data_IF_284781290016
#
_entry.id   IF_284781290016
#
_cell.length_a   1.000
_cell.length_b   1.000
_cell.length_c   1.000
_cell.angle_alpha   90.00
_cell.angle_beta   90.00
_cell.angle_gamma   90.00
#
_symmetry.space_group_name_H-M   'P 1'
#
loop_
_entity.id
_entity.type
_entity.pdbx_description
1 polymer ?
#
# COMPACT_ATOMS: atom_id res chain seq x y z
N UNK A 1 2.27 -32.85 25.45
CA UNK A 1 3.55 -32.67 24.28
C UNK A 1 3.94 -31.92 23.90
N UNK A 2 5.55 -31.64 24.05
CA UNK A 2 5.96 -30.05 24.81
C UNK A 2 5.93 -29.14 23.02
N UNK A 3 5.42 -28.10 23.53
CA UNK A 3 5.14 -26.93 22.41
C UNK A 3 7.36 -26.56 22.58
N UNK A 4 8.29 -26.91 21.75
CA UNK A 4 9.43 -26.39 21.77
C UNK A 4 9.42 -25.26 21.19
N UNK A 5 9.39 -24.07 22.15
CA UNK A 5 9.81 -22.62 21.86
C UNK A 5 10.74 -22.58 20.85
N UNK A 6 11.07 -21.91 19.34
CA UNK A 6 12.17 -21.73 19.17
C UNK A 6 13.12 -20.48 19.49
N UNK A 7 14.31 -20.40 19.70
CA UNK A 7 15.05 -19.39 19.81
C UNK A 7 15.28 -18.98 18.60
N UNK A 8 14.68 -18.05 17.53
CA UNK A 8 14.40 -17.57 16.15
C UNK A 8 15.56 -16.47 15.89
N UNK A 9 17.17 -16.88 15.57
CA UNK A 9 17.92 -16.60 15.01
C UNK A 9 17.75 -15.43 14.08
N UNK A 10 18.75 -14.51 13.88
CA UNK A 10 18.04 -13.44 13.11
C UNK A 10 18.47 -14.02 11.40
N UNK A 11 18.70 -15.03 10.79
CA UNK A 11 18.47 -15.75 9.89
C UNK A 11 17.31 -16.37 9.20
N UNK A 12 16.58 -16.88 10.50
CA UNK A 12 14.70 -17.38 10.61
C UNK A 12 13.88 -16.14 10.38
N UNK A 13 14.25 -15.20 10.81
CA UNK A 13 13.27 -13.70 10.47
C UNK A 13 13.59 -13.49 9.38
N UNK A 14 14.54 -13.29 8.68
CA UNK A 14 15.43 -13.10 7.04
C UNK A 14 14.53 -13.63 5.92
N UNK A 15 14.69 -15.17 6.19
CA UNK A 15 13.70 -16.03 5.71
C UNK A 15 12.00 -15.37 5.43
N UNK A 16 11.84 -15.21 6.20
CA UNK A 16 10.27 -15.09 6.77
C UNK A 16 10.21 -13.18 6.03
N UNK A 17 10.80 -12.36 6.09
CA UNK A 17 10.74 -11.19 5.47
C UNK A 17 10.73 -11.14 3.70
N UNK A 18 11.82 -12.33 3.29
CA UNK A 18 12.00 -12.34 2.07
C UNK A 18 11.25 -13.25 1.32
N UNK A 19 10.55 -14.02 2.49
CA UNK A 19 9.17 -14.92 1.64
C UNK A 19 8.11 -13.89 1.52
N UNK A 20 8.05 -12.99 2.78
CA UNK A 20 6.88 -12.05 2.49
C UNK A 20 7.08 -11.42 1.00
N UNK A 21 8.20 -10.80 1.02
CA UNK A 21 8.38 -9.75 0.25
C UNK A 21 8.48 -10.39 -1.86
N UNK A 22 8.96 -12.05 -1.30
CA UNK A 22 8.72 -12.31 -2.89
C UNK A 22 7.53 -13.05 -3.46
N UNK A 23 6.23 -12.99 -2.17
CA UNK A 23 4.85 -13.28 -2.76
C UNK A 23 4.18 -12.20 -3.13
N UNK A 24 4.71 -10.66 -2.26
CA UNK A 24 4.10 -9.21 -2.78
C UNK A 24 4.83 -9.09 -3.96
N UNK A 25 5.71 -9.28 -4.66
CA UNK A 25 6.66 -9.27 -6.42
C UNK A 25 5.83 -10.22 -6.76
N UNK A 26 5.76 -11.42 -6.93
CA UNK A 26 4.93 -12.05 -7.89
C UNK A 26 3.78 -11.81 -7.74
N UNK A 27 2.75 -11.45 -6.36
CA UNK A 27 1.57 -10.12 -6.98
C UNK A 27 1.23 -9.19 -7.59
N UNK A 28 2.45 -8.56 -7.55
CA UNK A 28 3.07 -7.37 -8.73
C UNK A 28 3.03 -7.47 -10.04
N UNK A 29 3.71 -7.95 -10.40
CA UNK A 29 4.15 -8.86 -11.53
C UNK A 29 3.32 -9.49 -12.40
N UNK A 30 2.70 -10.68 -11.71
CA UNK A 30 1.96 -11.70 -12.25
C UNK A 30 0.37 -11.94 -12.42
N UNK A 31 0.33 -10.28 -11.28
CA UNK A 31 -1.40 -10.16 -10.80
C UNK A 31 -2.13 -11.30 -10.54
N UNK A 32 -1.36 -12.17 -9.75
CA UNK A 32 -2.29 -12.81 -8.83
C UNK A 32 -3.47 -12.52 -7.63
N UNK A 33 -4.31 -13.16 -7.13
CA UNK A 33 -5.19 -12.70 -6.44
C UNK A 33 -4.97 -12.64 -5.35
N UNK A 34 -5.85 -12.39 -4.15
CA UNK A 34 -5.41 -12.04 -3.04
C UNK A 34 -5.71 -13.46 -2.36
N UNK A 35 -6.54 -14.63 -2.81
CA UNK A 35 -6.32 -15.82 -2.62
C UNK A 35 -5.33 -16.65 -2.75
N UNK A 36 -4.70 -16.18 -4.03
CA UNK A 36 -3.57 -16.99 -4.14
C UNK A 36 -2.45 -16.96 -3.51
N UNK A 37 -1.96 -15.19 -3.30
CA UNK A 37 -1.33 -14.54 -2.31
C UNK A 37 -1.54 -15.72 -0.51
N UNK A 38 -2.61 -16.06 -0.21
CA UNK A 38 -2.93 -16.27 0.95
C UNK A 38 -2.08 -17.86 0.94
N UNK A 39 -2.84 -18.81 0.14
CA UNK A 39 -2.35 -20.10 -0.70
C UNK A 39 -0.97 -20.49 -0.34
N UNK A 40 -0.33 -19.22 -0.90
CA UNK A 40 1.24 -19.33 -1.33
C UNK A 40 2.15 -18.85 0.03
N UNK A 41 1.68 -17.89 0.72
CA UNK A 41 2.03 -17.77 1.53
C UNK A 41 2.04 -18.36 2.86
N UNK A 42 1.20 -18.85 3.11
CA UNK A 42 0.55 -19.95 4.09
C UNK A 42 1.49 -21.64 3.58
N UNK A 43 1.86 -21.67 2.07
CA UNK A 43 2.53 -23.11 1.91
C UNK A 43 4.16 -22.54 2.10
N UNK A 44 4.43 -21.39 1.83
CA UNK A 44 6.02 -21.26 2.24
C UNK A 44 6.15 -20.98 3.86
N UNK A 45 5.21 -20.21 4.45
CA UNK A 45 5.71 -20.48 6.00
C UNK A 45 5.50 -21.36 6.54
N UNK A 46 4.76 -22.43 6.21
CA UNK A 46 4.54 -23.37 6.82
C UNK A 46 5.99 -24.38 6.55
N UNK A 47 6.27 -24.19 5.39
CA UNK A 47 8.04 -25.12 5.10
C UNK A 47 9.10 -24.21 5.96
N UNK A 48 8.56 -22.99 6.50
CA UNK A 48 9.70 -22.44 7.32
C UNK A 48 9.16 -22.59 8.82
N UNK A 49 8.07 -23.43 9.31
CA UNK A 49 7.57 -23.23 10.70
C UNK A 49 7.32 -22.36 11.23
N UNK A 50 7.01 -21.56 10.69
CA UNK A 50 6.49 -19.90 10.89
C UNK A 50 5.27 -20.05 10.75
N UNK A 51 4.21 -20.70 10.16
CA UNK A 51 2.48 -20.62 10.25
C UNK A 51 2.13 -20.77 11.55
N UNK A 52 0.97 -19.99 11.75
CA UNK A 52 0.43 -20.25 13.40
C UNK A 52 1.39 -19.21 14.93
N UNK A 53 1.09 -19.15 15.34
CA UNK A 53 1.85 -18.68 16.83
C UNK A 53 3.15 -19.09 17.16
N UNK A 54 3.88 -18.29 17.17
CA UNK A 54 5.11 -18.43 17.37
C UNK A 54 6.11 -17.62 19.04
N UNK A 55 6.80 -18.31 19.88
CA UNK A 55 7.39 -17.64 20.78
C UNK A 55 8.50 -16.74 20.12
N UNK A 56 8.77 -15.67 20.05
CA UNK A 56 9.67 -15.17 19.61
C UNK A 56 10.74 -14.72 21.18
N UNK A 57 12.25 -14.62 21.15
CA UNK A 57 12.66 -14.12 22.29
C UNK A 57 13.61 -13.19 21.46
N UNK A 58 13.24 -11.43 21.62
CA UNK A 58 14.27 -10.67 21.83
C UNK A 58 15.49 -11.18 22.26
N UNK A 59 16.69 -10.64 21.44
CA UNK A 59 17.87 -11.02 21.78
C UNK A 59 19.01 -9.80 22.70
N UNK A 60 17.95 -8.37 22.47
CA UNK A 60 18.76 -7.29 22.92
C UNK A 60 18.44 -7.21 24.57
N UNK A 61 16.88 -7.77 25.05
CA UNK A 61 16.19 -7.06 25.84
C UNK A 61 15.99 -8.76 26.45
N UNK A 62 16.30 -10.00 26.25
CA UNK A 62 15.60 -11.29 26.77
C UNK A 62 14.19 -11.46 26.77
N UNK A 63 12.70 -10.56 26.29
CA UNK A 63 11.55 -10.45 26.10
C UNK A 63 11.10 -11.46 25.20
N UNK A 64 10.05 -12.18 25.75
CA UNK A 64 9.49 -13.41 25.03
C UNK A 64 7.99 -12.79 24.47
N UNK A 65 7.88 -12.78 23.44
CA UNK A 65 7.24 -12.25 22.66
C UNK A 65 6.06 -13.23 21.71
N UNK A 66 4.51 -13.16 21.87
CA UNK A 66 3.68 -14.68 20.80
C UNK A 66 3.61 -13.48 19.45
N UNK A 67 4.39 -14.15 18.46
CA UNK A 67 3.77 -13.49 17.10
C UNK A 67 3.17 -14.38 16.24
N UNK A 68 1.84 -14.26 15.82
CA UNK A 68 1.15 -15.41 14.51
C UNK A 68 1.20 -14.26 13.41
N UNK A 69 1.76 -15.33 12.46
CA UNK A 69 1.86 -14.84 11.38
C UNK A 69 0.78 -15.94 10.38
N UNK A 70 0.00 -16.22 10.45
CA UNK A 70 -1.18 -17.14 10.17
C UNK A 70 -2.40 -16.39 10.45
N UNK A 71 -2.30 -14.71 10.60
CA UNK A 71 -3.47 -13.98 10.74
C UNK A 71 -4.17 -13.32 9.01
N UNK A 72 -5.12 -13.57 8.66
CA UNK A 72 -5.94 -13.34 7.15
C UNK A 72 -5.66 -12.49 7.78
N UNK A 73 -6.55 -11.08 9.02
CA UNK A 73 -6.31 -9.85 8.29
C UNK A 73 -5.20 -9.16 8.42
N UNK A 74 -3.98 -9.60 9.20
CA UNK A 74 -2.99 -9.18 8.67
C UNK A 74 -2.35 -9.38 7.53
N UNK A 75 -2.41 -10.26 6.87
CA UNK A 75 -2.30 -10.86 5.60
C UNK A 75 -3.23 -10.07 4.11
N UNK A 76 -4.19 -9.77 4.55
CA UNK A 76 -5.12 -9.04 3.67
C UNK A 76 -4.45 -7.39 3.96
N UNK A 77 -4.12 -6.65 5.17
CA UNK A 77 -2.92 -5.51 5.00
C UNK A 77 -2.41 -5.51 4.52
N UNK A 78 -1.41 -6.82 4.56
CA UNK A 78 0.20 -6.21 3.82
C UNK A 78 -0.19 -6.44 2.16
N UNK A 79 -0.95 -7.39 1.48
CA UNK A 79 -1.46 -7.68 0.44
C UNK A 79 -1.54 -6.43 -0.21
N UNK A 80 -3.06 -5.81 0.30
CA UNK A 80 -3.62 -4.77 0.22
C UNK A 80 -2.51 -3.56 -0.17
N UNK A 81 -2.29 -3.24 1.04
CA UNK A 81 -1.03 -1.96 0.83
C UNK A 81 0.14 -1.84 0.38
N UNK A 82 1.09 -2.68 -0.02
CA UNK A 82 2.09 -3.11 -0.57
C UNK A 82 1.50 -3.28 -2.59
N UNK A 83 0.77 -3.52 -2.45
CA UNK A 83 -0.36 -3.84 -3.99
C UNK A 83 -0.80 -1.94 -4.59
N UNK A 84 -1.82 -1.51 -3.88
CA UNK A 84 -1.97 -0.37 -3.58
C UNK A 84 -1.15 0.45 -3.93
N UNK A 85 0.24 0.61 -2.77
CA UNK A 85 1.26 1.54 -2.86
C UNK A 85 2.17 1.59 -4.19
N UNK A 86 2.66 0.15 -4.43
CA UNK A 86 3.09 0.00 -5.83
C UNK A 86 2.37 0.24 -7.15
N UNK A 87 0.98 -0.09 -7.10
CA UNK A 87 0.25 0.80 -8.48
C UNK A 87 0.41 2.18 -8.27
N UNK A 88 0.02 2.41 -7.31
CA UNK A 88 -0.01 3.91 -7.29
C UNK A 88 1.20 5.05 -7.38
N UNK A 89 2.25 4.12 -7.10
CA UNK A 89 3.95 5.11 -8.06
C UNK A 89 3.77 4.54 -8.99
N UNK A 90 3.42 3.66 -10.07
CA UNK A 90 3.11 3.08 -11.36
C UNK A 90 2.32 4.53 -12.01
N UNK A 91 1.25 4.50 -11.42
CA UNK A 91 0.07 5.39 -11.94
C UNK A 91 0.84 6.96 -11.70
N UNK A 92 1.38 7.73 -10.88
CA UNK A 92 2.56 8.58 -10.45
C UNK A 92 3.30 8.77 -11.97
N UNK A 93 4.21 7.52 -12.16
CA UNK A 93 5.14 7.51 -13.25
C UNK A 93 4.29 8.39 -14.41
N UNK A 94 2.92 7.55 -14.65
CA UNK A 94 2.27 7.44 -16.01
C UNK A 94 1.52 8.86 -15.95
N UNK A 95 1.19 9.63 -15.15
CA UNK A 95 0.54 10.48 -15.26
C UNK A 95 1.95 12.21 -14.93
N UNK A 96 3.08 11.99 -14.86
CA UNK A 96 4.44 12.45 -14.96
C UNK A 96 5.07 12.67 -16.43
N UNK A 97 4.77 11.56 -17.15
CA UNK A 97 5.24 11.37 -18.70
C UNK A 97 3.85 12.39 -19.28
N UNK A 98 2.41 12.52 -19.06
CA UNK A 98 1.45 13.48 -19.62
C UNK A 98 1.55 14.86 -19.24
N UNK A 99 2.54 15.05 -18.29
CA UNK A 99 2.39 16.68 -17.94
C UNK A 99 2.55 17.39 -18.84
N UNK A 100 2.96 17.70 -19.66
CA UNK A 100 3.21 18.88 -20.64
C UNK A 100 1.58 18.77 -21.35
N UNK A 101 0.80 17.50 -21.49
CA UNK A 101 -0.30 17.22 -22.12
C UNK A 101 -1.14 17.60 -21.02
N UNK A 102 -1.35 17.17 -19.90
CA UNK A 102 -2.18 17.44 -19.09
C UNK A 102 -1.84 17.11 -17.40
N UNK A 103 -1.28 19.55 -17.44
CA UNK A 103 -0.58 19.65 -16.55
C UNK A 103 -1.13 19.63 -15.21
N UNK A 104 -2.42 19.77 -15.36
CA UNK A 104 -3.68 19.54 -13.86
C UNK A 104 -3.52 18.57 -13.37
N UNK A 105 -3.42 17.86 -12.05
CA UNK A 105 -4.08 16.91 -11.13
C UNK A 105 -5.27 17.02 -10.14
N UNK A 106 -6.47 16.40 -10.96
CA UNK A 106 -7.72 16.54 -9.64
C UNK A 106 -7.54 15.08 -8.95
N UNK A 107 -7.81 15.20 -7.75
CA UNK A 107 -8.15 14.21 -6.64
C UNK A 107 -9.44 13.72 -6.33
N UNK A 108 -9.32 12.70 -6.88
CA UNK A 108 -10.46 11.84 -6.58
C UNK A 108 -10.72 10.86 -5.80
N UNK A 109 -11.32 11.16 -4.72
CA UNK A 109 -11.87 9.96 -3.93
C UNK A 109 -12.57 9.47 -3.94
N UNK A 110 -13.03 8.13 -2.88
CA UNK A 110 -14.33 7.16 -3.23
C UNK A 110 -15.51 8.25 -2.42
N UNK A 111 -16.46 8.17 -2.52
CA UNK A 111 -17.46 9.14 -1.57
C UNK A 111 -18.90 8.27 -1.63
N UNK A 112 -17.96 7.21 -0.55
CA UNK A 112 -18.59 6.33 0.41
C UNK A 112 -18.48 6.54 1.85
N UNK A 113 -18.95 5.93 2.92
CA UNK A 113 -19.12 6.01 4.09
C UNK A 113 -17.31 5.23 4.73
N UNK A 114 -16.97 5.10 3.61
CA UNK A 114 -15.39 3.80 4.13
C UNK A 114 -14.33 4.93 4.38
N UNK A 115 -14.73 6.13 3.12
CA UNK A 115 -13.62 7.33 2.74
C UNK A 115 -13.21 8.51 4.30
N UNK A 116 -12.20 8.47 4.58
CA UNK A 116 -12.10 9.30 5.50
C UNK A 116 -12.42 10.75 5.41
N UNK A 117 -13.30 11.62 6.24
CA UNK A 117 -13.41 12.89 5.80
C UNK A 117 -12.23 13.74 5.25
N UNK A 118 -11.38 13.78 5.67
CA UNK A 118 -10.10 14.39 5.45
C UNK A 118 -9.87 14.22 3.55
N UNK A 119 -9.79 13.16 3.00
CA UNK A 119 -9.96 12.53 1.82
C UNK A 119 -11.02 12.98 0.88
N UNK A 120 -12.41 13.06 1.90
CA UNK A 120 -13.46 13.37 0.93
C UNK A 120 -13.24 14.73 0.78
N UNK A 121 -12.92 15.54 1.83
CA UNK A 121 -12.72 17.01 1.74
C UNK A 121 -11.65 17.42 0.42
N UNK A 122 -10.85 16.31 0.04
CA UNK A 122 -9.73 16.63 -0.91
C UNK A 122 -10.64 16.33 -2.29
N UNK A 123 -11.42 15.65 -2.43
CA UNK A 123 -12.35 15.45 -3.44
C UNK A 123 -12.58 16.60 -4.87
N UNK A 124 -12.22 16.39 -5.82
CA UNK A 124 -12.54 17.44 -6.99
C UNK A 124 -11.36 18.67 -6.97
N UNK A 125 -10.85 18.64 -5.99
CA UNK A 125 -9.83 19.55 -5.65
C UNK A 125 -8.60 19.41 -6.89
N UNK A 126 -8.28 20.59 -7.61
CA UNK A 126 -7.31 20.30 -8.80
C UNK A 126 -6.05 21.71 -8.26
N UNK A 127 -4.93 21.25 -8.50
CA UNK A 127 -3.62 21.51 -8.58
C UNK A 127 -2.89 21.66 -10.00
N UNK A 128 -2.08 22.23 -10.09
CA UNK A 128 -0.78 21.90 -11.32
C UNK A 128 -0.20 20.73 -11.37
N UNK A 129 0.34 20.06 -11.64
CA UNK A 129 1.07 18.81 -11.37
C UNK A 129 2.38 18.86 -10.84
N UNK A 130 2.94 19.91 -10.83
CA UNK A 130 3.89 20.31 -10.12
C UNK A 130 4.45 21.19 -8.52
N UNK A 131 2.84 21.81 -8.39
CA UNK A 131 2.40 21.98 -6.85
C UNK A 131 2.91 20.96 -6.19
N UNK A 132 3.75 21.57 -4.73
CA UNK A 132 4.37 20.55 -4.06
C UNK A 132 3.48 20.09 -2.65
N UNK A 133 2.28 20.96 -3.18
CA UNK A 133 1.02 20.11 -2.45
C UNK A 133 1.25 18.40 -2.72
N UNK A 134 1.51 17.76 -3.23
CA UNK A 134 1.30 16.62 -4.19
C UNK A 134 2.33 15.82 -3.44
N UNK A 135 3.40 16.00 -2.82
CA UNK A 135 3.96 15.75 -1.93
C UNK A 135 3.60 15.13 -0.64
N UNK A 136 2.32 15.81 -0.34
CA UNK A 136 1.75 15.50 0.74
C UNK A 136 0.21 15.10 0.71
N UNK A 137 -0.22 14.88 -0.68
CA UNK A 137 -1.33 14.60 -0.90
C UNK A 137 -1.24 13.57 -1.74
N UNK A 138 -0.32 12.89 -2.85
CA UNK A 138 -0.75 12.04 -3.85
C UNK A 138 -0.96 10.79 -2.93
N UNK A 139 -2.12 10.16 -3.33
CA UNK A 139 -2.63 8.75 -2.74
C UNK A 139 -1.17 7.30 -2.90
N UNK A 140 -0.90 6.28 -2.16
CA UNK A 140 -2.14 6.19 -1.01
C UNK A 140 -2.13 7.20 0.41
N UNK A 141 -2.79 7.72 0.90
CA UNK A 141 -2.70 8.49 2.03
C UNK A 141 -3.13 7.61 3.38
N UNK A 142 -2.56 6.76 3.65
CA UNK A 142 -2.78 5.57 4.31
C UNK A 142 -3.59 4.38 4.50
N UNK A 143 -3.58 3.32 5.44
CA UNK A 143 -4.26 2.11 4.91
C UNK A 143 -5.29 2.17 4.55
N UNK A 144 -6.02 1.19 3.68
CA UNK A 144 -6.99 1.24 2.81
C UNK A 144 -7.64 2.22 1.90
N UNK A 145 -6.92 3.14 1.80
CA UNK A 145 -6.84 4.46 0.69
C UNK A 145 -7.47 3.79 -0.41
N UNK A 146 -8.35 4.86 -0.68
CA UNK A 146 -8.64 4.57 -2.67
C UNK A 146 -8.96 5.47 -3.33
N UNK A 147 -8.02 6.51 -2.98
CA UNK A 147 -8.13 7.92 -3.93
C UNK A 147 -7.47 7.49 -5.09
N UNK A 148 -7.56 8.30 -6.07
CA UNK A 148 -6.70 8.40 -7.06
C UNK A 148 -6.72 9.59 -7.71
N UNK A 149 -5.74 10.22 -8.51
CA UNK A 149 -5.19 11.02 -9.28
C UNK A 149 -6.11 10.95 -11.02
N UNK A 150 -6.46 12.02 -11.38
CA UNK A 150 -7.25 12.16 -12.61
C UNK A 150 -6.30 13.05 -13.29
N UNK A 151 -5.80 13.14 -14.22
CA UNK A 151 -4.64 14.21 -15.30
C UNK A 151 -5.38 14.69 -16.17
N UNK A 152 -5.52 16.40 -16.03
CA UNK A 152 -6.91 17.37 -16.96
C UNK A 152 -5.83 18.19 -17.73
N UNK A 153 -6.71 18.30 -18.95
CA UNK A 153 -6.29 18.82 -20.38
C UNK A 153 -6.32 20.56 -20.09
N UNK A 154 -5.98 21.26 -20.59
CA UNK A 154 -6.40 22.92 -20.42
C UNK A 154 -7.84 22.84 -20.77
N UNK A 155 -8.01 22.02 -22.32
CA UNK A 155 -9.62 21.75 -22.63
C UNK A 155 -10.05 20.99 -21.58
N UNK A 156 -10.19 20.27 -20.87
CA UNK A 156 -10.85 19.46 -19.80
C UNK A 156 -11.03 20.50 -18.85
N UNK A 157 -9.79 21.78 -18.09
CA UNK A 157 -10.29 22.53 -17.49
C UNK A 157 -11.47 23.79 -17.61
N UNK A 158 -11.43 23.98 -19.11
CA UNK A 158 -12.42 25.23 -19.59
C UNK A 158 -13.74 24.39 -19.94
N UNK A 159 -13.52 23.42 -20.33
CA UNK A 159 -14.93 22.53 -20.50
C UNK A 159 -15.92 22.54 -19.34
N UNK A 160 -14.85 22.27 -18.39
CA UNK A 160 -15.74 21.85 -16.47
C UNK A 160 -15.92 23.34 -15.53
N UNK A 161 -15.12 24.40 -16.17
CA UNK A 161 -14.99 25.72 -15.57
C UNK A 161 -14.18 25.18 -14.26
N UNK A 162 -13.60 24.46 -13.89
CA UNK A 162 -12.96 24.00 -12.87
C UNK A 162 -12.08 25.07 -12.81
N UNK A 163 -11.61 25.54 -10.99
CA UNK A 163 -10.75 26.28 -10.78
C UNK A 163 -9.33 25.48 -10.39
N UNK A 164 -8.39 25.89 -10.70
CA UNK A 164 -7.18 25.56 -10.23
C UNK A 164 -6.72 25.81 -8.77
N UNK A 165 -6.36 24.85 -7.61
CA UNK A 165 -6.17 25.32 -6.44
C UNK A 165 -4.39 25.84 -6.52
N UNK A 166 -3.67 26.66 -5.46
CA UNK A 166 -2.19 26.32 -5.17
C UNK A 166 -2.09 26.43 -3.35
N UNK A 167 -0.81 25.58 -3.37
CA UNK A 167 -0.60 25.34 -2.19
C UNK A 167 0.26 26.59 -1.37
N UNK A 168 0.29 28.12 -2.26
CA UNK A 168 0.97 29.36 -1.63
C UNK A 168 0.08 29.90 -1.14
N UNK A 169 -1.36 29.67 -1.38
CA UNK A 169 -2.22 30.86 -0.76
C UNK A 169 -2.81 31.80 -2.04
#
# INVERSE_FOLDING_TARGET
>A
MGARGGTFAGVARADVLATIRGELDRALVDGTTFDDFKRQLRSRLSALGWWGPQQVVRLDTGETKVVNLSSPRRHATIYRTNLQSAYMAGRYRALAAMINERPYWEYVAVMDDRTRPTHAAMNGKVFRADDPVWQSIFPPNGFGCRCRIRALSEADMKERGIAVMSSEG
#
